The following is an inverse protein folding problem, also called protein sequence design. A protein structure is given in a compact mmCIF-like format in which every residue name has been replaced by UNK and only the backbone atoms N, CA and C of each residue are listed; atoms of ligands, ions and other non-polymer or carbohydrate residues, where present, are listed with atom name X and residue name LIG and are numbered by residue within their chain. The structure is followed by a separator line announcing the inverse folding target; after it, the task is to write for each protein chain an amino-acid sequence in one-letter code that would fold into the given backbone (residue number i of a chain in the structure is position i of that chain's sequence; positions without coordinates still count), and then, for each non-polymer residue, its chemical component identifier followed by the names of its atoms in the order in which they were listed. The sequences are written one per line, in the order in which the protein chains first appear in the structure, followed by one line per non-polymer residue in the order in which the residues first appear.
data_IF_552252842772
#
_entry.id   IF_552252842772
#
_cell.length_a   1.000
_cell.length_b   1.000
_cell.length_c   1.000
_cell.angle_alpha   90.00
_cell.angle_beta   90.00
_cell.angle_gamma   90.00
#
_symmetry.space_group_name_H-M   'P 1'
#
loop_
_entity.id
_entity.type
_entity.pdbx_description
1 polymer ?
#
# COMPACT_ATOMS: atom_id res chain seq x y z
N UNK A 1 -18.77 15.66 50.47
CA UNK A 1 -18.86 16.67 49.12
C UNK A 1 -17.63 15.98 48.49
N UNK A 2 -18.30 14.93 47.42
CA UNK A 2 -17.37 14.40 46.46
C UNK A 2 -17.28 14.64 44.92
N UNK A 3 -16.04 15.68 44.50
CA UNK A 3 -16.27 16.20 42.68
C UNK A 3 -15.85 15.47 41.78
N UNK A 4 -16.37 14.47 41.04
CA UNK A 4 -16.20 13.64 39.87
C UNK A 4 -15.80 14.52 39.19
N UNK A 5 -14.84 14.77 38.70
CA UNK A 5 -13.65 15.25 37.44
C UNK A 5 -14.42 14.62 36.27
N UNK A 6 -14.92 14.84 35.41
CA UNK A 6 -15.34 14.24 34.22
C UNK A 6 -14.35 14.72 32.91
N UNK A 7 -13.58 14.07 32.53
CA UNK A 7 -12.83 14.36 31.37
C UNK A 7 -13.30 13.99 30.34
N UNK A 8 -13.50 15.41 29.95
CA UNK A 8 -14.17 15.45 28.25
C UNK A 8 -12.93 15.15 26.74
N UNK A 9 -12.79 14.02 26.40
CA UNK A 9 -12.06 13.87 25.41
C UNK A 9 -12.59 14.13 24.20
N UNK A 10 -11.84 15.59 23.55
CA UNK A 10 -12.34 16.33 22.17
C UNK A 10 -11.64 15.08 21.06
N UNK A 11 -12.41 14.37 20.55
CA UNK A 11 -12.11 13.90 19.39
C UNK A 11 -12.55 14.77 18.22
N UNK A 12 -10.96 15.10 17.75
CA UNK A 12 -10.87 15.77 16.76
C UNK A 12 -11.44 14.96 15.00
N UNK A 13 -12.27 14.41 14.48
CA UNK A 13 -12.83 14.44 13.46
C UNK A 13 -11.96 14.94 12.53
N UNK A 14 -10.77 14.72 11.99
CA UNK A 14 -9.95 15.45 10.88
C UNK A 14 -10.74 14.82 9.52
N UNK A 15 -11.98 16.13 8.84
CA UNK A 15 -11.73 16.07 7.84
C UNK A 15 -10.68 14.50 6.66
N UNK A 16 -11.62 13.75 6.13
CA UNK A 16 -10.83 13.11 5.01
C UNK A 16 -10.92 14.61 3.79
N UNK A 17 -9.47 15.15 3.80
CA UNK A 17 -9.75 16.04 2.63
C UNK A 17 -8.54 15.14 1.35
N UNK A 18 -9.12 15.67 0.77
CA UNK A 18 -8.41 15.17 -1.05
C UNK A 18 -7.04 15.53 -0.24
N UNK A 19 -5.89 14.81 -1.04
CA UNK A 19 -4.43 14.70 -0.94
C UNK A 19 -3.74 15.54 -2.17
N UNK A 20 -2.92 16.71 -2.37
CA UNK A 20 -3.22 17.00 -3.97
C UNK A 20 -1.13 16.25 -3.34
N UNK A 21 -1.34 15.36 -4.38
CA UNK A 21 -0.17 14.41 -5.01
C UNK A 21 0.58 14.69 -6.27
N UNK A 22 2.05 14.90 -5.92
CA UNK A 22 3.27 15.31 -6.84
C UNK A 22 4.12 13.64 -7.05
N UNK A 23 4.36 13.69 -8.97
CA UNK A 23 5.08 12.84 -9.20
C UNK A 23 6.41 13.17 -9.59
N UNK A 24 7.47 13.21 -8.21
CA UNK A 24 8.21 13.34 -7.98
C UNK A 24 9.53 12.58 -9.14
N UNK A 25 9.38 11.63 -9.64
CA UNK A 25 9.92 10.65 -10.51
C UNK A 25 9.76 8.72 -9.68
N UNK A 26 10.11 7.95 -10.66
CA UNK A 26 10.05 6.51 -10.52
C UNK A 26 11.07 6.15 -9.19
N UNK A 27 11.12 4.53 -8.94
CA UNK A 27 11.60 3.98 -7.94
C UNK A 27 13.13 3.38 -8.58
N UNK A 28 12.56 2.93 -9.82
CA UNK A 28 13.61 2.37 -10.58
C UNK A 28 13.31 2.68 -11.90
N UNK A 29 14.09 2.02 -13.36
CA UNK A 29 13.86 1.90 -14.39
C UNK A 29 12.58 1.77 -14.48
N UNK A 30 11.37 2.24 -15.66
CA UNK A 30 10.52 1.34 -15.85
C UNK A 30 10.73 0.54 -16.89
N UNK A 31 9.85 -0.81 -16.42
CA UNK A 31 9.86 -1.78 -17.16
C UNK A 31 8.89 -2.44 -17.93
N UNK A 32 9.19 -2.82 -18.97
CA UNK A 32 7.45 -3.07 -20.04
C UNK A 32 7.11 -4.19 -19.50
N UNK A 33 6.18 -4.05 -19.49
CA UNK A 33 4.86 -5.72 -19.16
C UNK A 33 4.14 -6.26 -20.50
N UNK A 34 4.14 -7.22 -20.93
CA UNK A 34 2.94 -7.70 -21.99
C UNK A 34 2.14 -7.92 -21.08
N UNK A 35 0.82 -7.15 -21.36
CA UNK A 35 -0.56 -8.01 -20.80
C UNK A 35 -0.99 -8.63 -21.65
N UNK A 36 -1.61 -9.67 -21.52
CA UNK A 36 -2.00 -10.89 -22.16
C UNK A 36 -3.78 -10.97 -21.71
N UNK A 37 -3.79 -10.93 -20.56
CA UNK A 37 -5.59 -10.77 -20.31
C UNK A 37 -6.00 -9.88 -18.90
N UNK A 38 -6.68 -9.27 -19.02
CA UNK A 38 -7.24 -8.66 -18.15
C UNK A 38 -8.87 -7.97 -18.00
N UNK A 39 -9.68 -8.30 -16.88
CA UNK A 39 -10.89 -7.86 -16.95
C UNK A 39 -11.19 -6.52 -17.01
N UNK A 40 -9.87 -5.83 -16.55
CA UNK A 40 -10.24 -4.31 -16.83
C UNK A 40 -10.22 -4.13 -18.58
N UNK A 41 -11.58 -3.23 -18.59
CA UNK A 41 -11.83 -3.06 -20.11
C UNK A 41 -10.60 -2.55 -20.68
N UNK A 42 -10.69 -1.67 -21.68
CA UNK A 42 -9.23 -0.65 -22.38
C UNK A 42 -8.10 -1.40 -22.07
N UNK A 43 -7.58 -1.99 -21.24
CA UNK A 43 -6.33 -2.36 -20.86
C UNK A 43 -5.16 -2.53 -21.99
N UNK A 44 -4.22 -1.52 -22.29
CA UNK A 44 -3.56 -2.03 -23.42
C UNK A 44 -2.62 -2.99 -23.06
N UNK A 45 -2.06 -3.78 -24.34
CA UNK A 45 -1.20 -4.88 -24.28
C UNK A 45 0.02 -5.00 -23.99
N UNK A 46 0.59 -3.13 -23.80
CA UNK A 46 2.25 -2.84 -23.27
C UNK A 46 1.89 -2.21 -22.10
N UNK A 47 2.73 -1.94 -20.88
CA UNK A 47 2.44 -1.14 -19.91
C UNK A 47 3.85 -1.14 -18.86
N UNK A 48 3.89 0.21 -18.59
CA UNK A 48 4.96 0.71 -17.71
C UNK A 48 4.70 -0.08 -16.30
N UNK A 49 5.92 -0.90 -15.48
CA UNK A 49 5.97 -0.96 -14.47
C UNK A 49 7.22 -0.59 -13.50
N UNK A 50 6.54 -0.59 -12.35
CA UNK A 50 7.91 0.29 -11.09
C UNK A 50 7.09 1.26 -10.27
N UNK A 51 7.74 1.44 -8.65
CA UNK A 51 6.79 2.09 -8.14
C UNK A 51 7.07 3.81 -8.43
N UNK A 52 6.15 4.49 -7.89
CA UNK A 52 6.17 6.10 -7.93
C UNK A 52 6.76 6.81 -6.82
N UNK A 53 7.52 8.01 -6.56
CA UNK A 53 7.69 8.81 -5.66
C UNK A 53 6.95 9.58 -5.97
N UNK A 54 6.26 9.72 -4.72
CA UNK A 54 4.69 10.93 -4.79
C UNK A 54 5.77 11.49 -3.09
N UNK A 55 4.79 13.04 -3.76
CA UNK A 55 4.91 13.54 -2.20
C UNK A 55 3.97 14.38 -2.41
N UNK A 56 3.13 14.44 -1.34
CA UNK A 56 2.08 15.21 -0.64
C UNK A 56 2.05 16.68 -0.30
N UNK A 57 1.18 17.29 -1.41
CA UNK A 57 2.13 18.75 -1.13
C UNK A 57 1.30 19.86 0.16
N UNK A 58 0.78 18.97 1.14
CA UNK A 58 -0.02 19.78 2.59
C UNK A 58 0.78 19.02 3.01
N UNK A 59 1.69 17.94 3.51
CA UNK A 59 2.06 17.85 4.25
C UNK A 59 3.66 17.54 4.05
N UNK A 60 4.31 17.64 2.82
CA UNK A 60 5.41 17.52 2.30
C UNK A 60 6.24 16.13 2.71
N UNK A 61 4.99 14.95 3.10
CA UNK A 61 5.34 13.59 3.50
C UNK A 61 5.70 12.85 2.10
N UNK A 62 6.97 12.00 1.73
CA UNK A 62 7.04 11.52 0.57
C UNK A 62 6.84 10.29 0.59
N UNK A 63 6.45 9.48 -0.09
CA UNK A 63 5.98 8.10 -0.22
C UNK A 63 5.94 7.10 -2.02
N UNK A 64 6.02 6.02 -1.48
CA UNK A 64 6.05 5.66 -2.62
C UNK A 64 4.61 4.48 -2.79
N UNK A 65 3.93 5.34 -4.21
CA UNK A 65 3.14 4.56 -4.53
C UNK A 65 3.23 3.51 -5.76
N UNK A 66 1.45 2.70 -5.45
CA UNK A 66 1.77 2.21 -6.91
C UNK A 66 0.57 1.86 -7.46
N UNK A 67 0.62 2.17 -9.35
CA UNK A 67 -0.67 1.68 -9.80
C UNK A 67 -1.75 0.15 -10.05
N UNK A 68 -3.06 0.38 -9.42
CA UNK A 68 -4.30 -0.54 -9.27
C UNK A 68 -5.09 0.01 -10.19
N UNK A 69 -4.82 0.61 -11.65
CA UNK A 69 -5.90 1.42 -12.45
C UNK A 69 -5.03 1.71 -14.06
N UNK A 70 -4.69 -0.28 -14.53
CA UNK A 70 -3.87 -0.48 -15.45
C UNK A 70 -4.34 0.16 -16.81
N UNK A 71 -5.61 0.35 -17.39
CA UNK A 71 -6.14 1.02 -18.25
C UNK A 71 -5.85 2.72 -18.42
N UNK A 72 -5.21 3.18 -17.14
CA UNK A 72 -5.44 4.73 -16.83
C UNK A 72 -3.89 5.11 -17.36
N UNK A 73 -3.26 6.22 -17.19
CA UNK A 73 -2.05 7.10 -18.02
C UNK A 73 -1.83 7.93 -16.11
N UNK A 74 -0.76 7.69 -15.62
CA UNK A 74 -0.16 8.57 -14.35
C UNK A 74 0.18 9.56 -15.23
N UNK A 75 -0.22 10.30 -13.84
CA UNK A 75 0.33 12.14 -14.56
C UNK A 75 1.79 12.14 -14.81
N UNK A 76 2.48 13.16 -15.19
CA UNK A 76 3.80 13.52 -15.49
C UNK A 76 4.54 13.94 -14.65
N UNK A 77 5.88 13.20 -14.39
CA UNK A 77 6.92 13.70 -13.49
C UNK A 77 6.52 15.47 -13.64
N UNK A 78 6.91 15.76 -12.34
CA UNK A 78 6.37 17.05 -11.55
C UNK A 78 4.92 17.90 -11.82
N UNK A 79 3.86 17.03 -12.29
CA UNK A 79 2.91 17.99 -12.68
C UNK A 79 1.87 17.34 -11.02
N UNK A 80 0.95 17.49 -10.67
CA UNK A 80 -0.06 17.51 -9.73
C UNK A 80 -1.21 16.36 -9.82
N UNK A 81 -2.05 15.80 -8.64
CA UNK A 81 -3.43 15.40 -9.05
C UNK A 81 -4.09 15.50 -7.19
N UNK A 82 -5.34 15.17 -7.37
CA UNK A 82 -5.47 15.51 -6.33
C UNK A 82 -6.01 14.13 -6.21
N UNK A 83 -6.40 13.25 -4.99
CA UNK A 83 -6.61 12.31 -4.36
C UNK A 83 -7.28 12.24 -3.38
N UNK A 84 -8.30 11.54 -2.99
CA UNK A 84 -9.37 10.74 -2.00
C UNK A 84 -8.92 9.68 -1.30
N UNK A 85 -8.42 9.16 -0.24
CA UNK A 85 -8.65 8.04 0.40
C UNK A 85 -9.87 7.39 0.57
N UNK A 86 -10.15 6.38 0.34
CA UNK A 86 -11.54 5.51 -0.02
C UNK A 86 -11.25 4.28 0.57
N UNK A 87 -12.29 3.21 1.12
CA UNK A 87 -12.44 2.19 1.66
C UNK A 87 -13.34 1.24 0.36
N UNK A 88 -14.07 2.24 -0.67
CA UNK A 88 -14.80 1.30 -1.72
C UNK A 88 -13.61 1.58 -2.93
N UNK A 89 -12.76 0.74 -3.17
CA UNK A 89 -11.28 1.35 -3.99
C UNK A 89 -11.82 1.34 -5.34
N UNK A 90 -11.44 2.69 -6.34
CA UNK A 90 -11.58 2.27 -7.67
C UNK A 90 -13.42 1.76 -8.05
N UNK A 91 -14.40 2.54 -7.55
CA UNK A 91 -15.18 2.64 -8.12
C UNK A 91 -16.04 3.99 -9.06
N UNK A 92 -14.53 4.41 -9.47
CA UNK A 92 -14.50 5.63 -10.26
C UNK A 92 -13.78 4.93 -11.55
N UNK A 93 -13.29 3.45 -11.95
CA UNK A 93 -12.72 3.28 -12.60
C UNK A 93 -13.27 1.72 -12.79
N UNK A 94 -12.32 0.52 -12.40
CA UNK A 94 -12.50 -0.75 -11.87
C UNK A 94 -12.70 -1.02 -10.46
N UNK A 95 -13.75 -1.47 -10.40
CA UNK A 95 -13.96 -1.82 -8.49
C UNK A 95 -12.91 -2.91 -7.84
N UNK A 96 -12.54 -2.70 -6.93
CA UNK A 96 -11.85 -4.15 -6.32
C UNK A 96 -13.11 -5.01 -5.32
N UNK A 97 -13.29 -6.50 -5.67
CA UNK A 97 -13.88 -6.81 -4.31
C UNK A 97 -13.39 -6.92 -3.34
N UNK A 98 -13.79 -6.90 -2.23
CA UNK A 98 -13.16 -7.23 -0.80
C UNK A 98 -11.72 -8.16 -1.17
N UNK A 99 -12.18 -9.72 -1.20
CA UNK A 99 -11.11 -10.20 -1.86
C UNK A 99 -9.67 -9.96 -2.21
N UNK A 100 -10.24 -8.61 -3.63
CA UNK A 100 -9.38 -8.25 -4.11
C UNK A 100 -8.31 -7.45 -3.00
N UNK A 101 -8.80 -6.51 -2.18
CA UNK A 101 -7.98 -5.56 -1.51
C UNK A 101 -7.49 -6.54 -0.56
N UNK A 102 -8.10 -7.91 0.14
CA UNK A 102 -7.19 -8.36 1.10
C UNK A 102 -5.87 -8.87 0.37
N UNK A 103 -5.73 -9.61 -1.02
CA UNK A 103 -5.05 -9.81 -1.61
C UNK A 103 -3.89 -9.05 -1.51
N UNK A 104 -4.09 -8.09 -2.51
CA UNK A 104 -3.22 -6.59 -2.19
C UNK A 104 -2.74 -6.15 -0.60
N UNK A 105 -3.60 -6.48 0.18
CA UNK A 105 -3.07 -6.34 1.87
C UNK A 105 -1.85 -7.55 2.30
N UNK A 106 -2.07 -8.87 1.31
CA UNK A 106 -1.30 -9.87 2.07
C UNK A 106 -0.24 -9.54 0.61
N UNK A 107 0.31 -8.97 -0.29
CA UNK A 107 1.37 -8.72 -1.15
C UNK A 107 1.95 -7.85 -0.37
N UNK A 108 1.46 -6.63 0.24
CA UNK A 108 2.32 -5.76 0.89
C UNK A 108 3.13 -6.03 2.08
N UNK A 109 1.92 -7.22 3.21
CA UNK A 109 2.53 -7.92 4.08
C UNK A 109 3.96 -8.47 4.23
N UNK A 110 3.70 -9.31 3.21
CA UNK A 110 4.44 -10.42 2.49
C UNK A 110 5.78 -9.99 1.80
N UNK A 111 6.10 -8.89 1.41
CA UNK A 111 6.90 -8.59 0.52
C UNK A 111 7.44 -7.13 0.82
N UNK A 112 7.09 -5.83 0.79
CA UNK A 112 7.48 -4.78 0.66
C UNK A 112 8.26 -4.59 1.52
N UNK A 113 8.50 -4.64 2.83
CA UNK A 113 9.52 -4.45 3.29
C UNK A 113 11.32 -5.07 3.22
N UNK A 114 11.04 -5.62 2.09
CA UNK A 114 12.24 -6.67 1.73
C UNK A 114 12.49 -6.38 -0.05
N UNK A 115 11.73 -5.58 -0.20
CA UNK A 115 11.93 -5.31 -1.68
C UNK A 115 13.22 -3.88 -1.79
N UNK A 116 13.57 -4.83 -2.95
CA UNK A 116 14.84 -3.24 -3.33
C UNK A 116 14.03 -2.46 -4.08
N UNK A 117 13.92 -1.41 -4.10
CA UNK A 117 13.24 -0.03 -4.73
C UNK A 117 13.78 0.02 -5.99
N UNK A 118 15.13 -0.19 -5.61
CA UNK A 118 16.07 0.68 -7.30
C UNK A 118 16.55 -0.68 -7.99
N UNK A 119 15.89 -2.05 -7.83
CA UNK A 119 16.03 -2.99 -8.79
C UNK A 119 14.54 -2.52 -9.71
N UNK A 120 15.05 -2.56 -11.32
CA UNK A 120 14.09 -2.39 -11.92
C UNK A 120 12.87 -3.90 -12.29
N UNK A 121 13.65 -4.70 -12.05
CA UNK A 121 12.74 -6.38 -12.12
C UNK A 121 12.05 -6.39 -11.00
N UNK A 122 12.41 -6.38 -9.43
CA UNK A 122 11.54 -6.53 -8.49
C UNK A 122 10.61 -5.28 -8.60
N UNK A 123 10.80 -4.03 -8.87
CA UNK A 123 10.30 -3.01 -8.49
C UNK A 123 8.81 -3.57 -9.32
N UNK A 124 9.46 -3.96 -10.97
CA UNK A 124 8.22 -4.09 -11.68
C UNK A 124 7.08 -5.17 -11.66
N UNK A 125 8.30 -6.26 -10.87
CA UNK A 125 7.44 -8.16 -10.29
C UNK A 125 6.44 -7.56 -9.30
N UNK A 126 6.57 -6.74 -8.09
CA UNK A 126 6.18 -6.05 -7.27
C UNK A 126 5.03 -5.68 -7.84
N UNK A 127 5.21 -4.52 -8.97
CA UNK A 127 3.53 -4.39 -9.66
C UNK A 127 2.82 -5.29 -10.48
N UNK A 128 3.78 -5.80 -11.20
CA UNK A 128 2.98 -7.38 -11.66
C UNK A 128 1.90 -8.35 -10.53
N UNK A 129 2.69 -8.40 -9.07
CA UNK A 129 2.11 -9.30 -8.47
C UNK A 129 0.81 -8.72 -7.80
N UNK A 130 1.25 -7.05 -7.55
CA UNK A 130 -0.38 -6.14 -7.41
C UNK A 130 -1.51 -6.40 -8.49
N UNK A 131 -1.12 -6.20 -9.79
CA UNK A 131 -2.16 -6.45 -10.57
C UNK A 131 -2.70 -7.85 -10.45
N UNK A 132 -2.51 -9.10 -10.54
CA UNK A 132 -2.65 -10.50 -10.29
C UNK A 132 -3.52 -10.02 -9.25
N UNK A 133 -3.12 -10.10 -7.87
CA UNK A 133 -4.00 -10.05 -6.80
C UNK A 133 -5.39 -8.96 -7.01
N UNK A 134 -5.52 -7.90 -7.76
CA UNK A 134 -6.50 -6.66 -7.80
C UNK A 134 -7.34 -7.37 -8.70
N UNK A 135 -6.81 -8.44 -9.37
CA UNK A 135 -7.57 -8.53 -10.56
C UNK A 135 -7.81 -9.96 -11.34
N UNK A 136 -7.27 -11.25 -10.45
CA UNK A 136 -7.56 -12.38 -10.69
C UNK A 136 -9.01 -12.45 -9.56
N UNK A 137 -9.60 -13.62 -10.72
CA UNK A 137 -10.87 -14.34 -10.43
C UNK A 137 -10.60 -14.62 -8.61
N UNK A 138 -11.61 -14.64 -7.80
CA UNK A 138 -12.25 -15.00 -6.55
C UNK A 138 -11.59 -16.64 -6.34
N UNK A 139 -11.85 -17.81 -7.33
CA UNK A 139 -12.22 -18.99 -7.70
C UNK A 139 -10.30 -19.41 -7.91
N UNK A 140 -9.31 -18.72 -8.52
CA UNK A 140 -8.15 -19.16 -9.16
C UNK A 140 -7.20 -18.91 -8.19
N UNK A 141 -6.23 -19.72 -8.25
CA UNK A 141 -4.81 -19.47 -7.65
C UNK A 141 -4.45 -18.24 -8.57
N UNK A 142 -3.60 -17.32 -7.56
CA UNK A 142 -2.66 -16.80 -7.99
C UNK A 142 -1.54 -16.67 -9.16
N UNK A 143 -1.50 -16.73 -9.95
CA UNK A 143 -0.28 -16.63 -10.91
C UNK A 143 -0.56 -15.77 -12.31
N UNK A 144 0.91 -14.76 -12.50
CA UNK A 144 1.17 -14.10 -13.89
C UNK A 144 0.72 -14.45 -15.19
N UNK A 145 1.06 -15.71 -15.25
CA UNK A 145 1.41 -16.76 -16.39
C UNK A 145 0.15 -16.72 -17.06
N UNK A 146 -1.37 -16.81 -16.19
CA UNK A 146 -2.56 -17.48 -16.39
C UNK A 146 -3.25 -17.02 -15.82
N UNK A 147 -4.81 -16.72 -16.23
CA UNK A 147 -5.97 -16.87 -15.44
C UNK A 147 -6.56 -15.20 -16.20
N UNK A 148 -7.60 -14.94 -14.78
CA UNK A 148 -8.58 -13.49 -15.65
C UNK A 148 -7.49 -12.83 -16.06
N UNK A 149 -6.66 -12.60 -15.26
CA UNK A 149 -4.99 -11.78 -15.41
C UNK A 149 -3.77 -12.17 -15.49
N UNK A 150 -3.29 -11.63 -16.93
CA UNK A 150 -2.14 -12.30 -17.17
C UNK A 150 -1.10 -11.41 -17.48
N UNK A 151 0.04 -11.36 -17.36
CA UNK A 151 0.90 -10.74 -17.78
C UNK A 151 2.46 -10.83 -17.64
N UNK A 152 3.32 -10.56 -18.53
CA UNK A 152 5.01 -11.25 -18.49
C UNK A 152 5.60 -10.02 -18.83
N UNK A 153 7.00 -9.67 -18.30
CA UNK A 153 7.82 -8.74 -18.20
C UNK A 153 8.85 -10.01 -18.25
N UNK A 154 10.14 -8.96 -18.83
CA UNK A 154 12.08 -10.06 -19.02
C UNK A 154 12.50 -9.63 -17.75
N UNK A 155 12.90 -11.04 -16.80
CA UNK A 155 13.09 -10.40 -15.54
C UNK A 155 12.03 -10.77 -14.33
N UNK A 156 10.90 -10.02 -15.03
CA UNK A 156 10.32 -9.84 -13.97
C UNK A 156 9.20 -10.55 -13.30
N UNK A 157 8.76 -11.44 -14.43
CA UNK A 157 7.55 -12.71 -14.54
C UNK A 157 7.66 -13.84 -13.35
N UNK A 158 9.00 -14.35 -13.20
CA UNK A 158 9.18 -15.63 -11.78
C UNK A 158 9.70 -14.49 -10.22
N UNK A 159 9.88 -13.14 -10.47
CA UNK A 159 9.64 -12.65 -9.75
C UNK A 159 8.15 -12.48 -8.81
N UNK A 160 7.02 -12.10 -9.47
CA UNK A 160 6.17 -11.87 -9.64
C UNK A 160 5.50 -12.52 -9.14
N UNK A 161 5.29 -13.91 -9.60
CA UNK A 161 5.10 -15.40 -9.06
C UNK A 161 5.57 -15.37 -8.01
N UNK A 162 6.74 -15.62 -7.33
CA UNK A 162 7.51 -15.51 -5.83
C UNK A 162 6.79 -14.09 -4.84
N UNK A 163 6.00 -13.15 -5.08
CA UNK A 163 5.71 -12.45 -4.36
C UNK A 163 4.48 -12.97 -3.99
N UNK A 164 3.82 -13.52 -5.26
CA UNK A 164 2.68 -14.12 -5.05
C UNK A 164 2.40 -15.23 -3.72
N UNK A 165 2.90 -16.19 -4.33
CA UNK A 165 3.32 -17.25 -3.27
C UNK A 165 4.05 -16.97 -1.95
N UNK A 166 4.77 -16.14 -2.05
CA UNK A 166 4.88 -15.42 -0.16
C UNK A 166 3.57 -14.64 0.19
N UNK A 167 3.11 -14.05 -0.51
CA UNK A 167 1.52 -13.74 -0.18
C UNK A 167 0.39 -14.89 0.32
N UNK A 168 0.21 -15.67 -0.18
CA UNK A 168 -0.55 -16.65 0.20
C UNK A 168 -0.02 -17.46 1.22
N UNK A 169 1.07 -17.76 1.27
CA UNK A 169 1.93 -18.46 2.66
C UNK A 169 2.18 -17.30 3.60
N UNK A 170 1.52 -16.40 3.47
CA UNK A 170 1.75 -15.16 4.64
C UNK A 170 0.72 -15.13 5.96
N UNK A 171 1.27 -15.88 7.27
CA UNK A 171 0.71 -15.95 7.84
C UNK A 171 0.94 -14.95 9.37
N UNK A 172 1.48 -13.83 8.96
CA UNK A 172 2.04 -13.01 10.13
C UNK A 172 0.80 -11.96 10.41
N UNK A 173 0.90 -11.36 10.90
CA UNK A 173 0.23 -10.33 11.35
C UNK A 173 0.45 -8.99 10.53
N UNK A 174 -1.32 -8.42 10.04
CA UNK A 174 -0.85 -6.89 9.30
C UNK A 174 0.31 -6.39 10.14
N UNK A 175 1.07 -5.90 8.84
CA UNK A 175 2.18 -4.53 8.97
C UNK A 175 2.56 -3.55 8.76
N UNK A 176 1.45 -3.37 7.91
CA UNK A 176 1.42 -2.81 6.78
C UNK A 176 -0.16 -2.04 6.50
N UNK A 177 -0.63 -0.92 6.55
CA UNK A 177 -1.68 -0.27 6.71
C UNK A 177 -1.58 0.51 5.37
N UNK A 178 -2.54 -0.86 4.84
CA UNK A 178 -3.28 0.26 2.69
C UNK A 178 -3.66 1.44 2.41
N UNK A 179 -3.61 2.09 2.21
CA UNK A 179 -4.05 3.12 1.41
C UNK A 179 -4.66 3.28 0.41
N UNK A 180 -5.61 3.27 -0.38
CA UNK A 180 -5.86 3.38 -1.67
C UNK A 180 -6.45 4.36 -2.18
N UNK A 181 -5.61 4.94 -3.03
CA UNK A 181 -6.14 6.41 -3.24
C UNK A 181 -6.49 6.71 -4.56
N UNK A 182 -7.67 7.51 -4.85
CA UNK A 182 -8.84 7.50 -5.85
C UNK A 182 -8.44 8.99 -6.54
N UNK A 183 -8.19 9.38 -7.54
CA UNK A 183 -8.18 10.64 -8.35
C UNK A 183 -9.70 11.35 -8.62
N UNK A 184 -9.47 12.78 -7.83
CA UNK A 184 -10.39 13.49 -8.10
C UNK A 184 -10.73 14.04 -9.23
N UNK A 185 -11.78 13.53 -9.75
CA UNK A 185 -11.86 14.32 -11.55
C UNK A 185 -12.25 13.69 -12.12
N UNK A 186 -12.86 12.27 -12.55
CA UNK A 186 -13.44 11.45 -13.14
C UNK A 186 -13.91 12.12 -14.46
N UNK A 187 -13.08 11.57 -15.34
CA UNK A 187 -13.58 12.44 -17.07
C UNK A 187 -13.33 11.29 -17.84
N UNK A 188 -13.81 10.83 -18.53
CA UNK A 188 -14.56 9.72 -19.77
C UNK A 188 -13.06 9.64 -20.48
N UNK A 189 -12.42 10.61 -20.68
CA UNK A 189 -11.60 10.99 -22.03
C UNK A 189 -10.06 10.75 -21.21
N UNK A 190 -9.65 9.87 -20.60
CA UNK A 190 -8.06 9.75 -19.60
C UNK A 190 -6.93 10.10 -20.17
N UNK A 191 -6.63 10.90 -20.77
CA UNK A 191 -5.77 11.79 -21.07
C UNK A 191 -4.78 11.80 -19.96
N UNK A 192 -3.37 11.77 -20.18
CA UNK A 192 -2.48 12.06 -19.37
C UNK A 192 -2.96 13.11 -18.02
N UNK A 193 -3.61 13.89 -18.28
CA UNK A 193 -4.18 14.96 -17.20
C UNK A 193 -5.21 14.89 -16.44
N UNK A 194 -5.76 13.14 -16.08
CA UNK A 194 -6.63 13.00 -15.81
C UNK A 194 -6.05 11.75 -14.38
N UNK A 195 -4.87 11.14 -14.43
CA UNK A 195 -4.64 10.58 -13.68
C UNK A 195 -4.92 8.97 -13.67
N UNK A 196 -4.36 8.18 -12.51
CA UNK A 196 -4.47 6.85 -12.35
C UNK A 196 -4.79 6.35 -10.98
N UNK A 197 -5.35 5.75 -10.47
CA UNK A 197 -5.98 5.47 -9.54
C UNK A 197 -4.74 4.43 -8.62
N UNK A 198 -4.46 4.54 -7.54
CA UNK A 198 -3.03 4.50 -6.83
C UNK A 198 -3.15 3.64 -5.47
N UNK A 199 -2.44 3.08 -4.89
CA UNK A 199 -2.29 2.39 -3.35
C UNK A 199 -0.78 2.49 -3.23
N UNK A 200 -1.10 3.00 -1.43
CA UNK A 200 0.31 3.33 -1.08
C UNK A 200 0.39 2.65 0.55
N UNK A 201 0.97 1.98 0.87
CA UNK A 201 1.54 1.83 3.01
C UNK A 201 1.98 2.83 3.75
N UNK A 202 1.57 2.40 5.08
CA UNK A 202 2.10 3.07 5.81
C UNK A 202 2.33 2.14 7.13
N UNK A 203 3.67 1.83 7.60
CA UNK A 203 3.95 1.16 8.98
C UNK A 203 2.71 0.97 9.99
N UNK A 204 2.26 -0.16 10.28
CA UNK A 204 1.39 -0.21 11.50
C UNK A 204 1.81 -0.12 12.28
N UNK A 205 1.53 0.76 13.54
CA UNK A 205 2.37 1.26 14.63
C UNK A 205 2.32 0.11 15.88
N UNK A 206 3.82 -0.65 16.35
CA UNK A 206 3.74 -1.21 16.94
C UNK A 206 2.88 -1.12 18.01
N UNK A 207 2.15 -2.16 18.74
CA UNK A 207 0.96 -2.16 20.09
C UNK A 207 1.97 -1.15 20.95
N UNK A 208 1.43 -0.48 21.46
CA UNK A 208 1.96 0.52 22.57
C UNK A 208 2.41 -0.40 24.11
N UNK A 209 1.65 -1.86 23.88
CA UNK A 209 1.46 -2.65 25.15
C UNK A 209 3.12 -3.52 24.72
N UNK A 210 3.66 -3.49 23.81
CA UNK A 210 5.12 -4.05 24.36
C UNK A 210 6.11 -3.11 24.80
N UNK A 211 6.17 -1.98 24.36
CA UNK A 211 6.68 -0.74 25.38
C UNK A 211 6.29 -0.49 26.89
N UNK A 212 4.83 -0.55 26.96
CA UNK A 212 4.29 -1.18 28.40
C UNK A 212 4.65 -2.15 29.02
N UNK A 213 5.39 -2.68 28.25
CA UNK A 213 5.52 -4.21 29.13
C UNK A 213 7.05 -4.20 29.39
N UNK A 214 7.96 -3.54 28.28
CA UNK A 214 9.20 -3.38 28.77
C UNK A 214 9.81 -2.12 29.78
N UNK A 215 8.44 -1.15 29.80
CA UNK A 215 8.35 0.19 30.86
C UNK A 215 7.90 -0.39 32.26
N UNK A 216 6.86 -1.59 32.52
CA UNK A 216 7.03 -2.40 33.47
C UNK A 216 8.06 -3.10 33.84
N UNK A 217 8.53 -4.02 33.05
CA UNK A 217 9.55 -4.87 34.04
C UNK A 217 10.67 -3.91 34.13
N UNK A 218 11.44 -3.00 33.36
CA UNK A 218 12.33 -1.93 33.83
C UNK A 218 11.89 -1.04 34.90
N UNK A 219 10.58 -0.65 35.11
CA UNK A 219 10.27 -0.14 36.66
C UNK A 219 10.41 -1.14 37.35
N UNK A 220 9.65 -2.19 37.35
CA UNK A 220 9.68 -3.16 38.72
C UNK A 220 10.92 -3.75 38.95
N UNK A 221 11.57 -4.01 38.29
CA UNK A 221 13.31 -4.32 38.46
C UNK A 221 13.53 -3.15 39.41
N UNK A 222 13.51 -1.81 38.78
CA UNK A 222 14.33 -0.77 39.45
C UNK A 222 13.05 -0.77 40.90
N UNK A 223 12.53 -0.81 41.13
CA UNK A 223 11.26 -0.87 42.32
C UNK A 223 12.01 -1.53 43.12
N UNK A 224 12.11 -3.34 42.85
CA UNK A 224 12.67 -4.27 43.94
C UNK A 224 13.73 -4.24 44.20
N UNK A 225 14.91 -3.34 42.94
CA UNK A 225 16.16 -3.32 43.67
C UNK A 225 16.07 -2.30 44.77
N UNK A 226 15.49 -0.77 44.83
CA UNK A 226 15.47 0.32 45.86
C UNK A 226 14.63 -0.63 47.50
N UNK A 227 13.97 -1.81 47.41
CA UNK A 227 13.11 -2.37 48.58
C UNK A 227 14.07 -3.51 48.87
N UNK A 228 15.31 -4.19 48.34
CA UNK A 228 15.95 -4.24 48.97
C UNK A 228 17.20 -3.82 49.65
N UNK A 229 17.41 -2.51 49.17
CA UNK A 229 18.65 -1.57 49.97
C UNK A 229 17.81 -1.25 50.89
N UNK A 230 16.70 -0.65 51.25
CA UNK A 230 15.99 0.17 51.93
C UNK A 230 15.42 -1.09 53.35
N UNK A 231 15.76 -2.05 53.17
CA UNK A 231 15.99 -3.30 54.10
C UNK A 231 17.27 -3.90 54.96
N UNK A 232 18.32 -3.37 54.38
CA UNK A 232 19.04 -3.56 55.13
C UNK A 232 19.84 -2.22 56.02
N UNK A 233 19.30 -1.25 56.58
CA UNK A 233 19.48 -0.43 57.31
C UNK A 233 18.22 -0.50 58.46
#
# INVERSE_FOLDING_TARGET
MSSAMALTCVVAAGAAGAATLVLDGYTSAVQTVNVASSPVPDTPSSVGATGFNMTDTATTESFVAWCLDISHYLMSTGSSQDYGTTTDPYSNSYALTATAIDRVQAVFDANYATLDFNDADQAAAFQMALWEAAYEDDGNALSVDSGLFAASSSGSTDLANTYLANAEAYAGPEVWNVSFLEVEGYGPDRAQNTGQNLVTVSAVPLPAAGLLLLTGLVGGAALSRRRRKAAEV
#
